data_IF_130257081687
#
_entry.id   IF_130257081687
#
_cell.length_a   1.000
_cell.length_b   1.000
_cell.length_c   1.000
_cell.angle_alpha   90.00
_cell.angle_beta   90.00
_cell.angle_gamma   90.00
#
_symmetry.space_group_name_H-M   'P 1'
#
loop_
_entity.id
_entity.type
_entity.pdbx_description
1 polymer ?
#
# COMPACT_ATOMS: atom_id res chain seq x y z
N UNK A 1 7.77 -9.58 -8.64
CA UNK A 1 8.24 -9.49 -9.73
C UNK A 1 7.32 -9.37 -11.00
N UNK A 2 7.17 -8.53 -11.77
CA UNK A 2 7.05 -8.01 -12.52
C UNK A 2 6.03 -8.73 -13.84
N UNK A 3 5.35 -9.04 -14.05
CA UNK A 3 4.58 -10.37 -15.07
C UNK A 3 4.87 -9.64 -16.55
N UNK A 4 5.15 -10.36 -17.17
CA UNK A 4 5.20 -9.81 -18.61
C UNK A 4 4.01 -8.93 -19.41
N UNK A 5 4.05 -8.32 -19.95
CA UNK A 5 3.12 -6.85 -20.38
C UNK A 5 2.38 -5.70 -19.69
N UNK A 6 3.26 -5.77 -18.29
CA UNK A 6 2.45 -5.03 -17.06
C UNK A 6 3.45 -3.86 -17.41
N UNK A 7 4.63 -3.69 -17.94
CA UNK A 7 5.70 -2.86 -17.98
C UNK A 7 6.29 -2.45 -19.08
N UNK A 8 7.05 -1.46 -19.46
CA UNK A 8 8.03 -1.08 -21.05
C UNK A 8 8.84 -1.99 -20.75
N UNK A 9 9.31 -2.51 -22.25
CA UNK A 9 10.62 -3.45 -22.09
C UNK A 9 11.82 -3.28 -21.63
N UNK A 10 12.29 -2.08 -21.17
CA UNK A 10 13.52 -1.49 -20.93
C UNK A 10 13.25 -1.86 -19.50
N UNK A 11 12.28 -1.67 -18.23
CA UNK A 11 11.75 -1.92 -17.42
C UNK A 11 12.63 -3.32 -16.61
N UNK A 12 12.04 -4.33 -17.56
CA UNK A 12 12.54 -5.78 -16.99
C UNK A 12 13.91 -5.67 -17.27
N UNK A 13 14.82 -5.11 -17.75
CA UNK A 13 16.25 -5.25 -17.48
C UNK A 13 16.74 -5.36 -16.31
N UNK A 14 15.93 -4.55 -15.17
CA UNK A 14 16.48 -4.16 -14.04
C UNK A 14 15.27 -5.19 -13.13
N UNK A 15 14.99 -6.52 -13.80
CA UNK A 15 14.13 -7.46 -12.96
C UNK A 15 15.37 -8.14 -12.19
N UNK A 16 16.54 -8.65 -12.99
CA UNK A 16 17.38 -9.80 -12.45
C UNK A 16 18.13 -9.06 -11.20
N UNK A 17 18.97 -7.39 -11.74
CA UNK A 17 19.42 -6.84 -10.75
C UNK A 17 19.11 -6.27 -9.41
N UNK A 18 17.19 -6.47 -9.33
CA UNK A 18 16.47 -5.62 -8.52
C UNK A 18 16.15 -7.28 -7.82
N UNK A 19 16.23 -8.98 -8.23
CA UNK A 19 15.88 -9.66 -7.74
C UNK A 19 16.92 -10.46 -6.88
N UNK A 20 16.50 -10.29 -5.40
CA UNK A 20 17.58 -10.92 -4.56
C UNK A 20 16.87 -11.48 -3.51
N UNK A 21 17.46 -12.77 -2.92
CA UNK A 21 16.96 -13.93 -2.24
C UNK A 21 16.44 -12.96 -0.51
N UNK A 22 15.01 -12.97 -0.42
CA UNK A 22 14.89 -12.52 0.83
C UNK A 22 15.85 -12.95 2.02
N UNK A 23 16.36 -11.90 3.28
CA UNK A 23 17.56 -12.68 4.20
C UNK A 23 16.46 -13.20 5.10
N UNK A 24 16.93 -14.09 5.36
CA UNK A 24 16.55 -15.29 6.76
C UNK A 24 15.84 -14.57 8.00
N UNK A 25 16.63 -13.58 8.39
CA UNK A 25 16.39 -12.53 9.45
C UNK A 25 14.85 -11.77 9.34
N UNK A 26 14.74 -11.15 8.23
CA UNK A 26 13.82 -10.79 7.65
C UNK A 26 12.58 -11.80 7.57
N UNK A 27 12.36 -13.18 7.05
CA UNK A 27 11.94 -13.82 6.94
C UNK A 27 10.84 -13.80 8.58
N UNK A 28 11.91 -14.36 9.03
CA UNK A 28 11.78 -14.72 10.48
C UNK A 28 10.89 -13.52 11.99
N UNK A 29 11.21 -12.58 11.09
CA UNK A 29 11.07 -11.39 11.69
C UNK A 29 9.16 -11.26 11.28
N UNK A 30 9.49 -11.36 10.10
CA UNK A 30 7.73 -11.36 9.42
C UNK A 30 7.09 -12.66 10.16
N UNK A 31 7.22 -13.71 11.10
CA UNK A 31 6.79 -14.61 10.99
C UNK A 31 6.34 -14.49 13.11
N UNK A 32 7.05 -14.25 13.48
CA UNK A 32 7.83 -14.22 15.19
C UNK A 32 7.33 -12.80 15.29
N UNK A 33 7.44 -11.78 14.74
CA UNK A 33 7.19 -10.66 15.47
C UNK A 33 5.80 -9.59 14.67
N UNK A 34 5.69 -9.04 13.26
CA UNK A 34 4.89 -8.99 12.63
C UNK A 34 3.76 -9.18 12.55
N UNK A 35 3.74 -10.35 11.72
CA UNK A 35 2.38 -11.31 11.88
C UNK A 35 1.83 -11.31 12.87
N UNK A 36 1.83 -11.59 14.07
CA UNK A 36 1.13 -11.69 15.38
C UNK A 36 0.82 -10.62 15.63
N UNK A 37 1.38 -9.38 15.35
CA UNK A 37 0.88 -8.26 16.28
C UNK A 37 0.34 -7.11 15.07
N UNK A 38 0.10 -7.62 13.59
CA UNK A 38 -0.09 -6.27 12.55
C UNK A 38 -1.44 -5.78 13.15
N UNK A 39 -2.65 -6.72 13.37
CA UNK A 39 -4.02 -5.59 14.12
C UNK A 39 -3.81 -5.06 15.58
N UNK A 40 -2.78 -5.09 16.41
CA UNK A 40 -3.19 -4.14 17.51
C UNK A 40 -1.97 -3.07 16.91
N UNK A 41 -0.68 -3.18 15.78
CA UNK A 41 -0.25 -2.24 15.32
C UNK A 41 -0.98 -1.04 14.15
N UNK A 42 -2.20 -2.00 13.36
CA UNK A 42 -3.09 -1.03 12.39
C UNK A 42 -3.89 -0.20 13.19
N UNK A 43 -4.93 -0.88 14.56
CA UNK A 43 -5.37 -0.30 15.34
C UNK A 43 -4.96 1.01 16.21
N UNK A 44 -3.67 1.00 16.31
CA UNK A 44 -2.70 2.00 16.35
C UNK A 44 -2.81 3.34 15.96
N UNK A 45 -2.67 3.19 14.54
CA UNK A 45 -2.63 4.53 13.89
C UNK A 45 -3.51 5.56 13.66
N UNK A 46 -3.32 6.60 14.17
CA UNK A 46 -4.47 7.75 13.85
C UNK A 46 -4.10 8.78 13.27
N UNK A 47 -3.09 8.59 11.88
CA UNK A 47 -3.53 9.45 10.61
C UNK A 47 -4.60 9.00 9.24
N UNK A 48 -4.71 9.62 8.75
CA UNK A 48 -5.54 8.91 7.79
C UNK A 48 -4.15 7.90 6.98
N UNK A 49 -5.34 6.92 6.00
CA UNK A 49 -4.62 5.76 6.01
C UNK A 49 -5.33 5.56 4.07
N UNK A 50 -4.65 4.98 3.27
CA UNK A 50 -4.68 5.04 1.60
C UNK A 50 -4.64 3.66 1.97
N UNK A 51 -4.81 2.79 0.97
CA UNK A 51 -4.16 1.05 0.96
C UNK A 51 -4.73 1.09 -0.35
N UNK A 52 -4.04 0.23 -1.74
CA UNK A 52 -4.35 -0.21 -2.72
C UNK A 52 -3.50 -1.58 -2.84
N UNK A 53 -4.55 -2.43 -2.98
CA UNK A 53 -4.31 -4.31 -3.36
C UNK A 53 -3.78 -3.61 -5.18
N UNK A 54 -2.79 -4.67 -5.74
CA UNK A 54 -2.79 -4.79 -7.21
C UNK A 54 -3.80 -6.06 -7.32
N UNK A 55 -4.24 -5.84 -8.56
CA UNK A 55 -5.60 -6.74 -8.81
C UNK A 55 -4.93 -8.13 -8.78
N UNK A 56 -3.83 -8.57 -9.82
CA UNK A 56 -3.24 -9.12 -10.67
C UNK A 56 -1.72 -9.71 -9.59
N UNK A 57 -1.74 -9.64 -8.14
CA UNK A 57 -0.72 -9.31 -7.27
C UNK A 57 -0.27 -11.15 -7.21
N UNK A 58 0.74 -11.39 -7.32
CA UNK A 58 1.03 -13.06 -7.10
C UNK A 58 1.84 -13.19 -5.78
N UNK A 59 1.93 -12.34 -4.96
CA UNK A 59 2.63 -12.33 -3.39
C UNK A 59 1.40 -12.16 -2.33
N UNK A 60 0.23 -11.39 -2.71
CA UNK A 60 -0.40 -10.80 -1.59
C UNK A 60 -1.71 -11.05 -2.01
N UNK A 61 -2.84 -11.58 -1.56
CA UNK A 61 -4.63 -11.79 -1.69
C UNK A 61 -5.01 -10.66 -1.84
N UNK A 62 -5.62 -10.09 -2.98
CA UNK A 62 -6.33 -9.10 -3.53
C UNK A 62 -7.81 -9.64 -3.52
N UNK A 63 -8.27 -9.64 -2.47
CA UNK A 63 -10.04 -10.02 -2.44
C UNK A 63 -10.53 -8.92 -1.85
N UNK A 64 -11.67 -8.69 -2.30
CA UNK A 64 -12.65 -7.08 -1.66
C UNK A 64 -12.73 -8.22 -0.34
N UNK A 65 -12.99 -9.15 0.58
CA UNK A 65 -13.04 -10.11 1.88
C UNK A 65 -11.52 -9.23 2.51
N UNK A 66 -10.50 -9.21 1.97
CA UNK A 66 -9.24 -9.22 2.44
C UNK A 66 -8.90 -7.75 2.92
N UNK A 67 -9.69 -7.26 1.93
CA UNK A 67 -9.12 -5.59 1.71
C UNK A 67 -10.33 -4.89 2.70
N UNK A 68 -11.39 -5.65 3.39
CA UNK A 68 -12.17 -4.61 4.19
C UNK A 68 -11.95 -5.36 5.31
N UNK A 69 -11.25 -6.65 5.79
CA UNK A 69 -10.57 -6.78 6.55
C UNK A 69 -9.51 -6.75 7.08
N UNK A 70 -8.46 -5.48 6.47
CA UNK A 70 -7.20 -5.56 6.56
C UNK A 70 -7.43 -3.54 6.83
N UNK A 71 -8.22 -2.89 5.49
CA UNK A 71 -8.84 -1.54 6.17
C UNK A 71 -9.40 -1.71 7.44
N UNK A 72 -10.62 -2.48 7.74
CA UNK A 72 -10.99 -2.63 9.19
C UNK A 72 -10.51 -2.89 10.23
N UNK A 73 -8.90 -3.13 10.05
CA UNK A 73 -7.74 -2.72 11.05
C UNK A 73 -7.26 -1.56 11.87
N UNK A 74 -7.71 -0.73 11.23
CA UNK A 74 -6.98 0.54 11.06
C UNK A 74 -8.23 1.26 12.42
N UNK A 75 -8.44 0.79 13.40
CA UNK A 75 -9.96 1.36 14.27
C UNK A 75 -9.68 3.06 14.77
N UNK A 76 -8.41 3.01 14.83
CA UNK A 76 -8.38 4.87 15.02
C UNK A 76 -7.91 5.82 13.79
N UNK A 77 -7.93 5.24 12.80
CA UNK A 77 -7.93 5.88 11.97
C UNK A 77 -8.99 6.79 11.55
N UNK A 78 -8.87 8.47 11.41
CA UNK A 78 -10.16 9.29 11.00
C UNK A 78 -10.11 8.98 9.29
N UNK A 79 -9.93 8.40 8.74
CA UNK A 79 -10.13 7.83 7.74
C UNK A 79 -9.72 6.94 6.81
N UNK A 80 -10.21 5.72 6.53
CA UNK A 80 -9.50 4.45 5.45
C UNK A 80 -9.85 4.31 4.13
N UNK A 81 -9.19 4.94 2.70
CA UNK A 81 -9.36 4.68 1.61
C UNK A 81 -8.93 3.29 1.24
N UNK A 82 -9.50 2.41 0.86
CA UNK A 82 -9.32 0.84 0.65
C UNK A 82 -9.67 0.76 -1.25
N UNK A 83 -9.26 0.07 -1.84
CA UNK A 83 -9.36 -0.81 -3.51
C UNK A 83 -8.56 -1.44 -3.58
N UNK A 84 -9.21 -2.11 -4.60
CA UNK A 84 -7.95 -2.96 -5.71
C UNK A 84 -8.12 -2.46 -7.18
N UNK A 85 -6.89 -2.45 -7.43
CA UNK A 85 -6.49 -1.96 -8.72
C UNK A 85 -6.10 -3.29 -9.83
N UNK A 86 -7.20 -3.39 -10.28
CA UNK A 86 -7.78 -4.45 -11.29
C UNK A 86 -6.93 -4.37 -12.36
N UNK A 87 -6.46 -5.63 -12.68
CA UNK A 87 -5.31 -5.67 -13.57
C UNK A 87 -3.47 -5.05 -13.33
N UNK A 88 -3.16 -4.70 -11.98
CA UNK A 88 -1.91 -4.07 -11.76
C UNK A 88 -1.43 -5.41 -11.01
N UNK A 89 0.01 -5.50 -11.38
CA UNK A 89 0.73 -6.08 -10.99
C UNK A 89 1.26 -6.60 -9.82
N UNK A 90 2.15 -6.47 -9.13
CA UNK A 90 2.69 -6.62 -7.49
C UNK A 90 3.74 -5.69 -7.33
N UNK A 91 4.30 -5.17 -8.35
CA UNK A 91 5.32 -4.07 -8.37
C UNK A 91 4.66 -3.28 -9.12
N UNK A 92 3.51 -2.18 -8.97
CA UNK A 92 2.77 -1.52 -10.01
C UNK A 92 3.12 0.11 -9.79
N UNK A 93 4.15 0.35 -9.21
CA UNK A 93 4.47 1.60 -9.08
C UNK A 93 5.82 1.56 -10.46
N UNK A 94 5.98 0.11 -10.63
CA UNK A 94 7.05 0.10 -11.73
C UNK A 94 6.27 -0.05 -12.96
N UNK A 95 5.26 0.14 -13.19
CA UNK A 95 3.96 -0.54 -14.38
C UNK A 95 3.22 0.25 -15.26
N UNK A 96 2.47 0.09 -16.21
CA UNK A 96 1.60 1.25 -16.78
C UNK A 96 0.78 1.44 -16.20
N UNK A 97 -0.08 0.64 -14.33
CA UNK A 97 -0.75 1.46 -13.89
C UNK A 97 -0.25 3.21 -12.77
N UNK A 98 1.66 2.68 -12.91
CA UNK A 98 2.10 3.62 -11.94
C UNK A 98 1.20 5.22 -11.64
N UNK A 99 1.04 5.78 -13.33
CA UNK A 99 0.51 6.93 -13.37
C UNK A 99 -0.78 6.97 -12.30
N UNK A 100 -1.53 5.91 -12.33
CA UNK A 100 -2.88 6.22 -12.02
C UNK A 100 -2.71 6.18 -10.69
N UNK A 101 -1.74 5.11 -10.15
CA UNK A 101 -1.46 5.04 -8.79
C UNK A 101 -0.74 6.13 -8.11
N UNK A 102 0.39 6.86 -8.74
CA UNK A 102 0.91 7.92 -8.18
C UNK A 102 -0.16 9.37 -7.99
N UNK A 103 -0.86 9.23 -9.33
CA UNK A 103 -1.76 10.82 -9.07
C UNK A 103 -3.07 10.55 -7.83
N UNK A 104 -3.72 9.03 -7.43
CA UNK A 104 -3.81 8.68 -6.07
C UNK A 104 -3.46 9.08 -5.05
N UNK A 105 -2.29 9.11 -4.55
CA UNK A 105 -1.06 8.87 -3.87
C UNK A 105 -0.81 10.20 -3.72
N UNK A 106 -0.46 11.07 -4.57
CA UNK A 106 -0.43 12.75 -4.66
C UNK A 106 -1.70 13.45 -4.23
N UNK A 107 -3.07 12.70 -4.48
CA UNK A 107 -4.74 13.51 -4.44
C UNK A 107 -4.88 13.14 -2.88
N UNK A 108 -4.40 11.96 -1.95
CA UNK A 108 -4.72 11.59 -1.26
C UNK A 108 -4.19 12.53 0.29
N UNK A 109 -2.72 12.86 -0.34
CA UNK A 109 -1.41 13.27 0.40
C UNK A 109 -2.03 15.04 0.77
N UNK A 110 -2.32 15.59 -0.50
CA UNK A 110 -3.14 16.83 -0.73
C UNK A 110 -3.92 16.91 0.05
N UNK A 111 -4.99 15.74 -0.50
CA UNK A 111 -6.38 16.15 1.06
C UNK A 111 -5.86 16.11 2.44
N UNK A 112 -5.02 15.30 2.87
CA UNK A 112 -4.11 15.27 4.09
C UNK A 112 -3.46 16.46 4.62
N UNK A 113 -2.67 16.88 3.73
CA UNK A 113 -2.37 18.04 4.57
C UNK A 113 -3.04 19.50 3.98
N UNK A 114 -4.68 19.75 3.80
CA UNK A 114 -5.39 20.20 3.23
C UNK A 114 -6.00 20.30 5.30
N UNK A 115 -6.46 19.08 5.44
CA UNK A 115 -6.88 18.63 6.70
C UNK A 115 -6.41 19.13 7.76
N UNK A 116 -5.04 18.68 7.46
CA UNK A 116 -3.96 19.28 8.85
C UNK A 116 -3.27 20.78 8.95
N UNK A 117 -3.83 21.36 7.67
CA UNK A 117 -4.05 22.60 7.86
C UNK A 117 -5.34 23.52 8.61
N UNK A 118 -6.45 22.74 7.99
CA UNK A 118 -7.71 22.88 8.59
C UNK A 118 -7.52 22.95 10.36
N UNK A 119 -7.10 21.86 11.10
CA UNK A 119 -7.15 21.48 12.12
C UNK A 119 -6.00 22.52 13.14
N UNK A 120 -5.29 22.53 12.43
CA UNK A 120 -4.18 23.79 12.70
C UNK A 120 -5.29 25.08 13.44
N UNK A 121 -5.92 25.82 12.17
CA UNK A 121 -6.28 27.12 12.59
C UNK A 121 -7.61 26.91 13.68
N UNK A 122 -8.42 25.80 13.50
CA UNK A 122 -9.17 25.21 14.87
C UNK A 122 -9.12 25.36 15.91
N UNK A 123 -7.06 24.69 16.27
CA UNK A 123 -7.02 24.70 17.45
C UNK A 123 -6.33 26.21 17.84
N UNK A 124 -6.53 27.25 17.25
CA UNK A 124 -5.94 28.63 17.71
C UNK A 124 -7.40 29.60 17.96
N UNK A 125 -8.18 29.22 17.87
CA UNK A 125 -9.59 29.84 18.48
C UNK A 125 -10.25 29.13 19.43
#
# INVERSE_FOLDING_TARGET
MLQKGCADPEIYKYTHQLNHPLPVAEMRSATEVWLPRWRDLAASVVVPVMIGFAGDDLMWKSTEEHLQEFSGAFLRSERVDGCIITGAPHNMEMSYWATGWYARCFGFALECAARFEQKKCLSQV
#
